data_IF_918426976114
#
_entry.id   IF_918426976114
#
_cell.length_a   1.000
_cell.length_b   1.000
_cell.length_c   1.000
_cell.angle_alpha   90.00
_cell.angle_beta   90.00
_cell.angle_gamma   90.00
#
_symmetry.space_group_name_H-M   'P 1'
#
loop_
_entity.id
_entity.type
_entity.pdbx_description
1 polymer ?
#
# COMPACT_ATOMS: atom_id res chain seq x y z
N UNK A 1 -86.24 -84.48 10.34
CA UNK A 1 -85.54 -84.59 10.24
C UNK A 1 -84.23 -84.00 9.11
N UNK A 2 -84.58 -83.74 8.07
CA UNK A 2 -83.58 -83.12 6.99
C UNK A 2 -83.74 -81.84 7.06
N UNK A 3 -84.13 -80.99 7.70
CA UNK A 3 -84.28 -79.52 7.84
C UNK A 3 -82.83 -79.03 8.84
N UNK A 4 -82.40 -79.56 9.61
CA UNK A 4 -81.63 -79.64 10.87
C UNK A 4 -79.89 -79.63 10.17
N UNK A 5 -79.82 -80.47 8.63
CA UNK A 5 -78.33 -80.85 8.26
C UNK A 5 -78.19 -80.00 7.39
N UNK A 6 -79.31 -79.76 6.76
CA UNK A 6 -78.54 -78.24 5.58
C UNK A 6 -78.68 -76.85 6.40
N UNK A 7 -78.95 -76.93 7.32
CA UNK A 7 -78.40 -75.57 8.13
C UNK A 7 -77.50 -75.92 8.80
N UNK A 8 -76.60 -76.69 9.20
CA UNK A 8 -75.35 -76.84 9.72
C UNK A 8 -74.10 -77.00 8.26
N UNK A 9 -74.81 -77.32 7.34
CA UNK A 9 -73.95 -77.49 5.77
C UNK A 9 -73.72 -76.14 5.55
N UNK A 10 -74.72 -74.98 5.80
CA UNK A 10 -74.93 -73.92 4.94
C UNK A 10 -73.75 -72.76 6.39
N UNK A 11 -74.01 -73.37 7.34
CA UNK A 11 -73.06 -72.66 8.42
C UNK A 11 -71.54 -72.90 8.52
N UNK A 12 -71.37 -74.20 8.11
CA UNK A 12 -70.14 -74.71 7.93
C UNK A 12 -69.67 -74.03 6.56
N UNK A 13 -70.24 -74.03 5.33
CA UNK A 13 -69.52 -73.11 4.53
C UNK A 13 -69.99 -72.26 4.38
N UNK A 14 -70.19 -70.94 5.27
CA UNK A 14 -70.38 -69.95 5.47
C UNK A 14 -68.96 -69.55 6.55
N UNK A 15 -68.77 -70.36 7.26
CA UNK A 15 -67.49 -70.40 8.31
C UNK A 15 -66.05 -70.83 7.45
N UNK A 16 -66.53 -71.67 6.05
CA UNK A 16 -65.22 -71.98 4.97
C UNK A 16 -65.34 -70.41 4.51
N UNK A 17 -65.70 -69.99 3.74
CA UNK A 17 -65.77 -68.95 3.14
C UNK A 17 -64.54 -67.35 3.83
N UNK A 18 -65.54 -67.35 4.90
CA UNK A 18 -65.07 -66.59 5.96
C UNK A 18 -63.24 -66.98 6.33
N UNK A 19 -63.25 -68.18 6.30
CA UNK A 19 -61.59 -68.15 6.84
C UNK A 19 -60.93 -68.42 5.68
N UNK A 20 -61.14 -68.37 4.30
CA UNK A 20 -60.30 -68.32 2.99
C UNK A 20 -60.23 -66.91 3.05
N UNK A 21 -61.80 -65.84 2.97
CA UNK A 21 -61.54 -64.93 2.75
C UNK A 21 -60.15 -63.84 3.89
N UNK A 22 -60.62 -64.26 5.09
CA UNK A 22 -59.37 -64.11 6.48
C UNK A 22 -57.81 -64.37 5.87
N UNK A 23 -57.71 -65.27 5.19
CA UNK A 23 -56.50 -66.16 4.77
C UNK A 23 -55.95 -64.94 3.64
N UNK A 24 -56.98 -64.55 2.60
CA UNK A 24 -56.72 -63.69 1.58
C UNK A 24 -56.33 -62.34 2.39
N UNK A 25 -56.81 -61.94 3.24
CA UNK A 25 -56.48 -60.52 3.61
C UNK A 25 -55.29 -60.92 4.16
N UNK A 26 -55.17 -61.72 5.14
CA UNK A 26 -53.84 -61.88 5.58
C UNK A 26 -52.28 -62.11 4.99
N UNK A 27 -52.60 -62.71 3.30
CA UNK A 27 -51.13 -62.76 2.68
C UNK A 27 -51.16 -61.72 2.08
N UNK A 28 -52.40 -60.95 1.63
CA UNK A 28 -52.42 -59.54 1.37
C UNK A 28 -51.32 -58.25 2.21
N UNK A 29 -51.79 -58.71 3.62
CA UNK A 29 -51.59 -57.90 5.02
C UNK A 29 -49.64 -58.04 4.65
N UNK A 30 -49.40 -59.38 4.61
CA UNK A 30 -47.76 -59.92 4.48
C UNK A 30 -47.63 -59.38 3.54
N UNK A 31 -47.91 -59.29 2.27
CA UNK A 31 -47.40 -58.77 1.04
C UNK A 31 -47.24 -57.24 1.28
N UNK A 32 -48.11 -56.56 2.15
CA UNK A 32 -47.97 -54.93 2.36
C UNK A 32 -46.52 -54.57 3.26
N UNK A 33 -46.76 -55.54 4.40
CA UNK A 33 -45.84 -55.24 5.41
C UNK A 33 -44.45 -55.58 4.58
N UNK A 34 -44.03 -56.55 4.33
CA UNK A 34 -42.79 -57.32 3.41
C UNK A 34 -42.39 -55.87 2.26
N UNK A 35 -43.34 -55.45 1.57
CA UNK A 35 -43.32 -54.15 0.25
C UNK A 35 -42.49 -53.39 0.91
N UNK A 36 -43.65 -53.19 2.52
CA UNK A 36 -43.11 -51.17 2.85
C UNK A 36 -41.88 -51.88 3.85
N UNK A 37 -41.16 -52.98 4.17
CA UNK A 37 -40.25 -53.32 4.22
C UNK A 37 -38.70 -53.20 3.40
N UNK A 38 -39.16 -53.50 2.69
CA UNK A 38 -38.39 -53.30 1.34
C UNK A 38 -38.10 -51.99 1.07
N UNK A 39 -38.81 -51.22 1.38
CA UNK A 39 -38.85 -49.87 0.96
C UNK A 39 -38.41 -49.05 1.88
N UNK A 40 -38.08 -49.33 2.98
CA UNK A 40 -38.11 -48.67 3.82
C UNK A 40 -36.68 -49.23 4.36
N UNK A 41 -36.04 -50.19 3.98
CA UNK A 41 -34.48 -50.81 3.83
C UNK A 41 -33.60 -49.92 2.42
N UNK A 42 -34.35 -49.85 1.61
CA UNK A 42 -33.66 -49.34 0.21
C UNK A 42 -33.49 -47.81 0.53
N UNK A 43 -34.49 -46.88 1.09
CA UNK A 43 -34.72 -45.64 2.20
C UNK A 43 -33.38 -45.19 2.95
N UNK A 44 -33.25 -46.48 3.99
CA UNK A 44 -32.22 -46.46 5.09
C UNK A 44 -30.74 -46.62 4.43
N UNK A 45 -30.44 -47.35 3.09
CA UNK A 45 -29.01 -47.43 2.60
C UNK A 45 -28.90 -46.68 1.67
N UNK A 46 -30.00 -45.65 1.39
CA UNK A 46 -30.29 -44.35 0.06
C UNK A 46 -29.30 -43.33 1.44
N UNK A 47 -29.80 -43.44 2.51
CA UNK A 47 -29.69 -42.12 3.83
C UNK A 47 -28.43 -42.32 3.82
N UNK A 48 -27.66 -43.73 4.41
CA UNK A 48 -26.41 -43.57 4.63
C UNK A 48 -25.48 -43.77 3.70
N UNK A 49 -25.73 -44.06 2.22
CA UNK A 49 -24.99 -43.15 1.18
C UNK A 49 -24.76 -42.20 0.87
N UNK A 50 -25.84 -41.33 1.41
CA UNK A 50 -26.13 -40.07 1.55
C UNK A 50 -25.19 -39.06 2.46
N UNK A 51 -25.29 -39.67 3.85
CA UNK A 51 -24.88 -39.02 4.63
C UNK A 51 -22.89 -39.40 4.54
N UNK A 52 -22.73 -40.49 3.95
CA UNK A 52 -21.12 -40.74 3.97
C UNK A 52 -20.39 -39.64 2.46
N UNK A 53 -21.73 -39.50 1.71
CA UNK A 53 -21.17 -38.63 0.74
C UNK A 53 -21.12 -36.86 1.28
N UNK A 54 -22.10 -36.61 1.86
CA UNK A 54 -21.97 -35.28 2.59
C UNK A 54 -21.09 -35.47 3.35
N UNK A 55 -20.72 -36.83 4.42
CA UNK A 55 -19.14 -36.30 4.99
C UNK A 55 -17.87 -36.25 4.46
N UNK A 56 -17.94 -36.80 3.24
CA UNK A 56 -16.39 -36.40 2.13
C UNK A 56 -16.95 -35.04 1.67
N UNK A 57 -18.12 -34.28 1.35
CA UNK A 57 -17.83 -33.44 0.93
C UNK A 57 -17.54 -31.89 2.01
N UNK A 58 -18.05 -32.63 2.66
CA UNK A 58 -17.49 -31.37 4.51
C UNK A 58 -16.16 -31.48 4.91
N UNK A 59 -15.76 -33.04 4.51
CA UNK A 59 -13.73 -32.42 4.37
C UNK A 59 -13.13 -31.79 3.75
N UNK A 60 -13.90 -31.92 1.93
CA UNK A 60 -13.27 -31.27 0.93
C UNK A 60 -13.17 -30.03 1.34
N UNK A 61 -14.69 -29.33 1.53
CA UNK A 61 -14.71 -27.93 1.95
C UNK A 61 -14.18 -27.70 2.79
N UNK A 62 -14.06 -28.56 3.94
CA UNK A 62 -13.19 -27.68 5.32
C UNK A 62 -11.68 -27.74 4.62
N UNK A 63 -10.95 -28.49 3.64
CA UNK A 63 -9.67 -28.55 3.52
C UNK A 63 -9.51 -27.93 2.15
N UNK A 64 -10.28 -27.38 1.44
CA UNK A 64 -10.61 -25.85 0.54
C UNK A 64 -10.92 -24.94 1.46
N UNK A 65 -11.43 -24.58 2.25
CA UNK A 65 -11.21 -23.55 3.63
C UNK A 65 -9.99 -23.62 4.04
N UNK A 66 -9.21 -24.36 4.90
CA UNK A 66 -8.14 -24.39 5.35
C UNK A 66 -6.69 -23.88 4.22
N UNK A 67 -7.23 -24.25 2.88
CA UNK A 67 -5.97 -23.67 2.03
C UNK A 67 -6.19 -22.07 1.71
N UNK A 68 -7.32 -22.02 1.42
CA UNK A 68 -7.92 -20.36 1.30
C UNK A 68 -7.64 -19.47 2.25
N UNK A 69 -7.66 -19.98 3.62
CA UNK A 69 -7.27 -19.24 4.80
C UNK A 69 -6.23 -19.11 4.95
N UNK A 70 -4.92 -19.73 4.98
CA UNK A 70 -3.92 -19.44 4.83
C UNK A 70 -3.19 -18.73 3.57
N UNK A 71 -3.92 -18.47 2.52
CA UNK A 71 -3.63 -17.62 1.18
C UNK A 71 -3.30 -16.41 1.52
N UNK A 72 -3.09 -15.84 2.41
CA UNK A 72 -2.67 -14.67 2.70
C UNK A 72 -1.79 -13.91 1.10
N UNK A 73 -2.93 -12.78 0.47
CA UNK A 73 -2.34 -12.61 -1.22
C UNK A 73 -1.01 -12.08 -1.07
N UNK A 74 0.13 -12.25 -1.34
CA UNK A 74 1.29 -11.46 -1.58
C UNK A 74 0.99 -10.32 -2.38
N UNK A 75 0.11 -9.88 -3.02
CA UNK A 75 -0.04 -8.96 -4.14
C UNK A 75 -0.55 -7.58 -3.26
N UNK A 76 -1.66 -8.02 -2.05
CA UNK A 76 -1.81 -7.46 -0.92
C UNK A 76 -0.95 -6.47 -0.32
N UNK A 77 0.31 -7.35 -0.24
CA UNK A 77 1.68 -6.99 0.75
C UNK A 77 2.42 -6.17 -0.32
N UNK A 78 2.74 -6.26 -1.85
CA UNK A 78 3.09 -5.54 -2.18
C UNK A 78 2.19 -4.14 -2.58
N UNK A 79 1.00 -4.26 -2.38
CA UNK A 79 -0.18 -3.44 -2.88
C UNK A 79 0.61 -2.01 -1.95
N UNK A 80 0.37 -3.01 -0.22
CA UNK A 80 1.46 -1.39 0.63
C UNK A 80 2.50 -1.12 0.88
N UNK A 81 3.57 -1.84 0.74
CA UNK A 81 4.81 -1.57 -0.08
C UNK A 81 4.63 -0.35 -0.73
N UNK A 82 4.08 -0.73 -1.57
CA UNK A 82 3.80 0.60 -2.85
C UNK A 82 3.25 1.52 -2.87
N UNK A 83 1.99 1.63 -1.43
CA UNK A 83 1.37 2.81 -1.06
C UNK A 83 2.14 3.20 0.16
N UNK A 84 2.57 2.54 0.59
CA UNK A 84 3.73 3.32 2.15
C UNK A 84 4.60 3.95 1.44
N UNK A 85 5.39 3.39 0.40
CA UNK A 85 6.81 4.02 -0.14
C UNK A 85 6.33 4.87 -1.30
N UNK A 86 5.21 5.51 -1.59
CA UNK A 86 4.53 6.50 -2.36
C UNK A 86 4.46 7.49 -1.54
N UNK A 87 3.73 7.25 -0.08
CA UNK A 87 3.42 8.00 0.78
C UNK A 87 4.88 8.83 1.47
N UNK A 88 5.46 8.14 1.63
CA UNK A 88 6.66 8.53 2.47
C UNK A 88 8.07 9.36 1.29
N UNK A 89 7.59 9.08 -0.14
CA UNK A 89 8.48 10.04 -1.48
C UNK A 89 7.88 11.24 -1.21
N UNK A 90 6.27 11.55 -1.27
CA UNK A 90 5.33 12.62 -1.32
C UNK A 90 5.50 13.31 0.34
N UNK A 91 5.65 12.68 1.42
CA UNK A 91 6.57 13.70 2.75
C UNK A 91 7.25 14.36 2.38
N UNK A 92 8.44 13.25 1.69
CA UNK A 92 9.93 13.57 1.41
C UNK A 92 9.72 15.02 0.36
N UNK A 93 9.42 14.65 -0.89
CA UNK A 93 8.96 16.08 -1.81
C UNK A 93 8.49 17.14 -1.24
N UNK A 94 7.41 16.85 -0.30
CA UNK A 94 6.87 18.20 0.25
C UNK A 94 8.02 19.03 1.57
N UNK A 95 8.37 18.12 2.14
CA UNK A 95 9.51 18.66 2.87
C UNK A 95 10.46 19.55 2.45
N UNK A 96 11.38 18.87 0.84
CA UNK A 96 11.87 19.61 0.28
C UNK A 96 11.40 21.15 -1.00
N UNK A 97 10.56 20.93 -0.80
CA UNK A 97 9.60 22.00 -1.74
C UNK A 97 8.95 23.18 -0.29
N UNK A 98 9.28 22.71 0.93
CA UNK A 98 9.17 23.82 1.89
C UNK A 98 9.98 24.37 2.05
N UNK A 99 11.59 23.66 2.10
CA UNK A 99 13.20 24.55 2.20
C UNK A 99 13.09 24.96 0.75
N UNK A 100 12.84 24.61 -0.22
CA UNK A 100 12.94 25.54 -1.43
C UNK A 100 12.28 26.90 -1.28
N UNK A 101 10.97 26.52 -1.65
CA UNK A 101 9.51 27.75 -1.66
C UNK A 101 10.12 28.55 -0.61
N UNK A 102 10.33 28.49 0.79
CA UNK A 102 10.20 29.40 1.70
C UNK A 102 11.60 30.06 1.54
N UNK A 103 11.43 31.48 1.60
CA UNK A 103 12.36 32.18 1.17
C UNK A 103 13.22 32.48 2.58
N UNK A 104 12.42 32.43 3.43
CA UNK A 104 13.07 32.83 5.25
C UNK A 104 13.91 31.40 5.60
N UNK A 105 13.76 29.92 5.00
CA UNK A 105 14.74 28.86 5.01
C UNK A 105 16.25 29.25 4.31
N UNK A 106 16.96 30.03 5.27
CA UNK A 106 18.25 29.72 4.68
C UNK A 106 19.52 29.24 5.15
N UNK A 107 19.00 28.11 6.22
CA UNK A 107 20.38 27.15 6.52
C UNK A 107 20.03 26.19 5.60
N UNK A 108 20.66 25.89 5.04
CA UNK A 108 22.09 25.30 4.27
C UNK A 108 22.26 23.71 4.19
N UNK A 109 22.11 23.82 5.73
CA UNK A 109 22.71 22.24 6.56
C UNK A 109 21.29 21.50 6.46
N UNK A 110 20.04 21.89 6.55
CA UNK A 110 18.84 21.71 6.54
C UNK A 110 18.19 20.77 5.40
N UNK A 111 18.88 21.88 3.93
CA UNK A 111 18.10 21.85 2.90
C UNK A 111 19.42 20.82 2.19
N UNK A 112 20.71 20.45 2.75
CA UNK A 112 21.38 19.64 2.22
C UNK A 112 20.04 17.96 2.95
N UNK A 113 20.34 18.29 3.99
CA UNK A 113 19.59 16.77 4.41
C UNK A 113 18.09 16.33 3.75
N UNK A 114 17.53 17.37 3.98
CA UNK A 114 16.21 17.03 2.77
C UNK A 114 16.31 16.87 1.69
N UNK A 115 17.27 17.03 0.80
CA UNK A 115 18.18 16.71 -0.36
C UNK A 115 18.36 15.29 -0.60
N UNK A 116 19.22 14.89 0.40
CA UNK A 116 19.78 13.35 0.71
C UNK A 116 18.20 12.35 0.93
N UNK A 117 17.70 12.88 1.81
CA UNK A 117 16.34 12.07 1.54
C UNK A 117 15.72 12.21 0.49
N UNK A 118 15.58 13.23 0.33
CA UNK A 118 14.53 13.19 -1.32
C UNK A 118 15.14 12.61 -2.57
N UNK A 119 16.54 12.35 -2.72
CA UNK A 119 17.24 11.58 -3.17
C UNK A 119 17.21 9.62 -3.12
N UNK A 120 17.37 9.35 -1.52
CA UNK A 120 17.42 8.01 -1.10
C UNK A 120 15.86 7.19 -1.44
N UNK A 121 14.93 8.47 -1.30
CA UNK A 121 13.70 7.84 -1.75
C UNK A 121 13.27 8.03 -3.35
N UNK A 122 13.69 8.53 -4.19
CA UNK A 122 13.65 8.47 -5.74
C UNK A 122 12.68 9.79 -5.79
N UNK A 123 12.54 11.17 -5.36
CA UNK A 123 12.07 12.08 -5.82
C UNK A 123 12.59 12.93 -7.06
N UNK A 124 14.05 12.52 -7.25
CA UNK A 124 14.55 13.32 -8.13
C UNK A 124 14.09 12.29 -9.24
N UNK A 125 13.43 11.04 -9.67
CA UNK A 125 12.82 10.75 -10.86
C UNK A 125 11.76 11.00 -11.04
N UNK A 126 11.05 11.77 -10.25
CA UNK A 126 9.94 12.40 -10.47
C UNK A 126 9.70 14.58 -10.61
N UNK A 127 10.39 14.76 -10.11
CA UNK A 127 10.46 15.88 -9.70
C UNK A 127 12.05 16.38 -9.89
N UNK A 128 12.40 16.48 -11.25
CA UNK A 128 14.14 16.55 -11.35
C UNK A 128 14.18 18.16 -11.35
N UNK A 129 13.44 18.49 -11.27
CA UNK A 129 13.42 20.74 -11.18
C UNK A 129 13.45 20.76 -9.82
N UNK A 130 12.94 20.09 -8.87
CA UNK A 130 13.02 20.33 -7.93
C UNK A 130 14.45 20.29 -7.01
N UNK A 131 15.05 19.22 -7.31
CA UNK A 131 16.33 18.60 -6.90
C UNK A 131 17.34 19.94 -7.61
N UNK A 132 16.95 20.51 -8.93
CA UNK A 132 17.98 21.27 -9.18
C UNK A 132 17.88 22.58 -8.91
N UNK A 133 16.23 22.80 -8.27
CA UNK A 133 16.41 23.83 -7.49
C UNK A 133 17.24 24.04 -6.23
N UNK A 134 17.25 23.04 -5.31
CA UNK A 134 17.30 22.91 -4.06
C UNK A 134 18.97 22.38 -3.59
N UNK A 135 19.50 22.21 -5.27
CA UNK A 135 21.01 22.27 -5.32
C UNK A 135 21.19 23.37 -5.70
N UNK A 136 20.77 24.33 -6.50
CA UNK A 136 21.21 25.60 -6.72
C UNK A 136 21.28 26.07 -5.38
N UNK A 137 19.71 26.40 -4.23
CA UNK A 137 20.15 26.93 -3.03
C UNK A 137 20.99 26.52 -2.07
N UNK A 138 21.28 25.58 -2.00
CA UNK A 138 22.68 25.32 -1.19
C UNK A 138 23.48 25.86 -1.69
N UNK A 139 24.20 25.29 -3.41
CA UNK A 139 25.68 26.53 -3.42
C UNK A 139 25.71 28.29 -3.22
N UNK A 140 24.11 28.34 -3.69
CA UNK A 140 23.55 29.82 -3.25
C UNK A 140 24.21 30.09 -2.13
N UNK A 141 23.68 29.41 -0.93
CA UNK A 141 23.70 30.01 0.18
C UNK A 141 24.94 29.78 0.59
N UNK A 142 25.73 28.88 0.36
CA UNK A 142 27.46 28.25 0.56
C UNK A 142 28.43 29.43 0.00
N UNK A 143 28.13 29.58 -1.39
CA UNK A 143 29.06 31.06 -1.99
C UNK A 143 28.61 32.14 -1.55
N UNK A 144 27.29 32.46 -0.68
CA UNK A 144 27.31 33.47 -0.24
C UNK A 144 27.94 33.53 1.22
N UNK A 145 27.50 32.71 2.04
CA UNK A 145 28.34 32.40 3.23
C UNK A 145 29.72 32.60 3.30
N UNK A 146 30.51 32.32 2.22
CA UNK A 146 32.09 32.55 1.58
C UNK A 146 32.34 33.27 1.58
N UNK A 147 31.75 34.52 0.35
CA UNK A 147 31.25 35.53 -0.21
C UNK A 147 31.60 36.41 1.35
N UNK A 148 30.53 36.29 2.33
CA UNK A 148 30.47 37.21 3.46
C UNK A 148 31.82 36.94 4.42
N UNK A 149 32.62 35.61 4.73
CA UNK A 149 33.55 35.67 5.32
C UNK A 149 34.68 35.98 4.78
N UNK A 150 34.74 36.04 3.45
CA UNK A 150 36.01 36.98 2.64
C UNK A 150 35.66 38.26 2.85
N UNK A 151 34.42 38.94 2.60
CA UNK A 151 34.51 40.15 3.05
C UNK A 151 34.66 40.81 4.12
N UNK A 152 34.74 40.22 5.29
CA UNK A 152 35.03 40.30 6.97
C UNK A 152 36.49 39.63 6.92
N UNK A 153 36.89 39.13 6.08
CA UNK A 153 38.27 39.12 6.71
C UNK A 153 39.31 40.10 5.82
N UNK A 154 38.64 40.16 4.77
CA UNK A 154 39.57 41.70 3.70
C UNK A 154 39.23 43.08 4.72
N UNK A 155 38.02 43.01 5.58
CA UNK A 155 37.63 44.19 5.98
C UNK A 155 38.90 44.72 7.04
N UNK A 156 39.21 43.27 7.99
CA UNK A 156 40.35 43.25 8.86
C UNK A 156 41.77 43.15 8.50
N UNK A 157 42.52 42.74 7.28
CA UNK A 157 43.48 42.69 6.63
C UNK A 157 43.50 43.19 4.95
N UNK A 158 43.48 44.45 4.46
CA UNK A 158 42.80 44.61 3.00
C UNK A 158 43.96 44.11 2.47
N UNK A 159 43.60 43.70 1.36
CA UNK A 159 44.41 43.07 0.02
C UNK A 159 45.56 43.61 -0.56
N UNK A 160 46.64 43.16 0.30
CA UNK A 160 47.73 43.85 -0.16
C UNK A 160 48.23 42.39 -1.30
N UNK A 161 47.95 41.39 -1.12
CA UNK A 161 48.06 40.47 -1.97
C UNK A 161 47.56 40.35 -3.48
N UNK A 162 48.10 39.94 -4.54
CA UNK A 162 47.27 40.12 -5.57
C UNK A 162 46.92 38.60 -6.27
N UNK A 163 47.45 37.60 -5.59
CA UNK A 163 46.94 36.22 -5.26
C UNK A 163 45.55 36.01 -4.49
N UNK A 164 45.72 37.16 -3.29
CA UNK A 164 44.14 37.33 -2.98
C UNK A 164 43.38 37.46 -3.40
N UNK A 165 43.66 38.62 -4.08
CA UNK A 165 42.62 39.65 -5.32
C UNK A 165 42.11 38.78 -5.71
N UNK A 166 42.86 37.97 -6.80
CA UNK A 166 42.00 37.10 -7.74
C UNK A 166 41.20 36.11 -7.48
N UNK A 167 41.66 35.58 -6.32
CA UNK A 167 40.94 34.26 -5.18
C UNK A 167 39.43 34.91 -5.41
N UNK A 168 39.39 36.24 -4.07
CA UNK A 168 38.16 36.89 -3.87
C UNK A 168 37.24 37.23 -5.15
N UNK A 169 37.74 37.82 -6.06
CA UNK A 169 37.28 38.24 -7.74
C UNK A 169 36.48 36.82 -8.12
N UNK A 170 37.37 35.51 -7.87
CA UNK A 170 36.60 34.37 -8.22
C UNK A 170 35.24 34.61 -7.39
N UNK A 171 35.50 33.96 -6.29
CA UNK A 171 34.50 34.00 -5.40
C UNK A 171 32.93 35.03 -5.70
N UNK A 172 33.26 36.54 -5.58
CA UNK A 172 32.67 37.26 -6.19
C UNK A 172 31.77 36.60 -7.55
N UNK A 173 32.08 36.23 -9.16
CA UNK A 173 31.99 35.83 -9.59
C UNK A 173 31.44 34.60 -9.76
N UNK A 174 31.10 33.86 -8.92
CA UNK A 174 30.84 32.75 -8.96
C UNK A 174 29.15 32.74 -7.87
N UNK A 175 29.24 33.92 -7.11
CA UNK A 175 27.63 34.51 -6.21
C UNK A 175 27.46 35.38 -7.32
N UNK A 176 27.36 35.92 -8.34
CA UNK A 176 27.07 36.36 -9.25
C UNK A 176 26.56 35.86 -10.47
N UNK A 177 27.14 34.87 -10.99
CA UNK A 177 26.32 33.42 -11.61
C UNK A 177 25.25 32.80 -11.07
N UNK A 178 25.53 32.40 -9.94
CA UNK A 178 24.98 31.78 -8.91
C UNK A 178 23.36 32.82 -9.05
N UNK A 179 23.56 33.81 -8.20
CA UNK A 179 22.55 34.73 -8.20
C UNK A 179 21.79 34.82 -9.74
N UNK A 180 22.24 34.88 -10.34
CA UNK A 180 21.42 35.13 -11.91
C UNK A 180 21.18 33.80 -12.52
N UNK A 181 21.83 32.91 -11.90
CA UNK A 181 20.58 31.51 -12.43
C UNK A 181 19.47 31.29 -11.94
N UNK A 182 19.46 31.48 -9.68
CA UNK A 182 18.68 31.19 -8.84
C UNK A 182 17.22 32.55 -9.48
N UNK A 183 17.49 33.82 -9.80
CA UNK A 183 16.57 34.78 -10.20
C UNK A 183 16.31 33.74 -11.64
N UNK A 184 16.71 33.66 -12.27
CA UNK A 184 15.80 32.90 -14.08
C UNK A 184 15.45 31.78 -13.90
N UNK A 185 15.67 30.60 -12.71
CA UNK A 185 14.44 29.78 -12.43
C UNK A 185 13.49 30.22 -11.21
N UNK A 186 13.37 31.27 -10.54
CA UNK A 186 12.30 31.76 -10.09
C UNK A 186 12.63 31.48 -8.79
N UNK A 187 13.90 31.28 -7.83
CA UNK A 187 14.23 30.93 -6.81
C UNK A 187 13.86 32.47 -6.21
N UNK A 188 12.82 31.93 -4.84
CA UNK A 188 12.48 32.89 -4.04
C UNK A 188 14.03 33.40 -3.05
N UNK A 189 14.76 34.15 -3.20
CA UNK A 189 15.43 34.38 -1.81
C UNK A 189 14.91 35.47 -0.85
N UNK A 190 15.07 35.28 0.09
CA UNK A 190 15.09 36.00 1.05
C UNK A 190 15.89 37.79 1.19
N UNK A 191 15.04 38.99 1.12
CA UNK A 191 15.38 39.99 1.29
C UNK A 191 16.26 40.31 2.62
N UNK A 192 16.57 39.64 3.39
CA UNK A 192 17.24 39.64 4.61
C UNK A 192 18.62 39.11 4.66
N UNK A 193 18.49 38.01 3.50
CA UNK A 193 20.41 37.51 2.98
C UNK A 193 20.82 38.40 2.60
N UNK A 194 20.23 40.07 2.16
CA UNK A 194 21.35 41.27 2.01
C UNK A 194 21.91 40.58 0.47
N UNK A 195 21.61 39.65 -0.27
CA UNK A 195 22.70 39.12 -1.30
C UNK A 195 23.07 39.75 -2.05
N UNK A 196 22.49 40.95 -2.43
CA UNK A 196 22.55 42.46 -3.79
C UNK A 196 23.49 43.67 -2.92
N UNK A 197 23.17 43.42 -1.38
CA UNK A 197 24.10 44.66 -0.72
C UNK A 197 25.63 43.90 -0.34
N UNK A 198 25.31 42.57 -0.29
CA UNK A 198 27.05 42.04 -0.09
C UNK A 198 27.46 41.83 -1.30
N UNK A 199 26.92 41.77 -2.47
CA UNK A 199 27.63 41.70 -3.80
C UNK A 199 28.45 42.95 -3.86
N UNK A 200 27.49 43.94 -3.76
CA UNK A 200 27.97 45.54 -3.82
C UNK A 200 28.65 46.02 -3.33
N UNK A 201 28.66 45.73 -1.67
CA UNK A 201 30.11 45.67 -1.12
C UNK A 201 31.65 45.00 -1.35
N UNK A 202 31.39 43.87 -1.59
CA UNK A 202 32.36 42.37 -2.07
C UNK A 202 32.61 43.77 -3.79
N UNK A 203 32.33 43.79 -4.27
CA UNK A 203 32.50 44.34 -5.87
C UNK A 203 33.23 45.68 -5.50
N UNK A 204 32.92 46.87 -4.55
CA UNK A 204 33.28 47.97 -4.16
C UNK A 204 34.92 47.42 -3.84
N UNK A 205 34.84 46.29 -2.72
CA UNK A 205 36.40 45.82 -2.08
C UNK A 205 37.06 45.66 -3.23
N UNK A 206 36.68 44.98 -3.72
CA UNK A 206 37.55 44.32 -5.18
C UNK A 206 37.95 45.24 -6.12
N UNK A 207 37.56 46.73 -6.23
CA UNK A 207 38.05 48.22 -6.79
C UNK A 207 38.86 48.68 -6.35
N UNK A 208 38.70 48.40 -4.64
CA UNK A 208 39.65 49.36 -3.73
C UNK A 208 40.99 49.34 -4.46
N UNK A 209 42.07 50.52 -4.51
CA UNK A 209 43.52 50.45 -4.78
C UNK A 209 44.62 49.94 -3.41
N UNK A 210 45.40 48.75 -3.35
CA UNK A 210 45.93 48.78 -2.19
C UNK A 210 46.75 49.94 -1.84
N UNK A 211 45.83 50.50 -0.57
CA UNK A 211 46.85 51.62 -0.11
C UNK A 211 48.00 51.10 0.07
#
# INVERSE_FOLDING_TARGET
EGDAEEEEDGAAMAAARQALGMEGLRSERRGIVENSAERLEAAVKRMEEAKEKNMDALVDLKGLQDERTTFKPEFLEEREKLRDGLAVRYQKQSDLMEHVNNKERVDADAIKEALSSANETGVGVWSPELIEKAELKTELLEALAALRSATEAEQAEPLADEAARVAFGKTLATAEELLAKASSKGLGLSPDLGAEELVAKAAELAKAPAE
#
